data_IF_099009439821
#
_entry.id   IF_099009439821
#
_cell.length_a   1.000
_cell.length_b   1.000
_cell.length_c   1.000
_cell.angle_alpha   90.00
_cell.angle_beta   90.00
_cell.angle_gamma   90.00
#
_symmetry.space_group_name_H-M   'P 1'
#
loop_
_entity.id
_entity.type
_entity.pdbx_description
1 polymer ?
#
# COMPACT_ATOMS: atom_id res chain seq x y z
N UNK A 1 24.98 -2.42 17.52
CA UNK A 1 24.65 -1.18 16.52
C UNK A 1 23.13 -1.71 17.58
N UNK A 2 22.67 -0.99 18.41
CA UNK A 2 21.34 -0.61 18.70
C UNK A 2 20.04 -0.74 17.68
N UNK A 3 19.10 -1.88 17.40
CA UNK A 3 18.03 -1.58 16.57
C UNK A 3 17.03 -1.03 17.45
N UNK A 4 17.40 0.88 17.39
CA UNK A 4 16.02 1.41 17.95
C UNK A 4 14.67 1.21 16.60
N UNK A 5 14.27 -0.02 16.56
CA UNK A 5 13.04 -0.18 15.90
C UNK A 5 11.63 0.06 16.14
N UNK A 6 11.54 1.26 16.60
CA UNK A 6 10.65 2.28 17.17
C UNK A 6 10.12 3.13 16.20
N UNK A 7 8.83 2.65 15.11
CA UNK A 7 8.88 4.26 14.03
C UNK A 7 8.57 5.68 15.02
N UNK A 8 9.53 6.02 14.40
CA UNK A 8 9.52 7.13 15.00
C UNK A 8 8.29 8.26 14.42
N UNK A 9 7.74 9.06 14.65
CA UNK A 9 6.72 9.95 14.15
C UNK A 9 7.51 10.84 13.38
N UNK A 10 8.76 10.83 13.21
CA UNK A 10 9.18 11.73 12.08
C UNK A 10 9.40 11.05 10.95
N UNK A 11 8.62 9.97 10.76
CA UNK A 11 9.56 9.29 9.51
C UNK A 11 8.96 9.76 8.72
N UNK A 12 7.82 9.93 8.52
CA UNK A 12 7.18 11.07 6.88
C UNK A 12 6.92 12.49 7.41
N UNK A 13 7.34 13.34 7.02
CA UNK A 13 7.64 15.03 6.46
C UNK A 13 6.45 15.06 6.42
N UNK A 14 5.83 14.45 4.89
CA UNK A 14 4.66 14.96 4.18
C UNK A 14 4.03 13.68 3.89
N UNK A 15 2.47 13.80 4.27
CA UNK A 15 1.50 12.82 3.83
C UNK A 15 0.40 13.26 3.19
N UNK A 16 0.93 12.65 1.43
CA UNK A 16 -0.55 12.88 0.71
C UNK A 16 -1.68 11.90 0.78
N UNK A 17 -2.56 12.73 0.26
CA UNK A 17 -4.28 11.97 0.60
C UNK A 17 -4.74 12.04 -0.14
N UNK A 18 -5.19 11.33 -0.89
CA UNK A 18 -6.16 11.19 -2.17
C UNK A 18 -7.60 11.82 -1.55
N UNK A 19 -8.05 12.78 -2.72
CA UNK A 19 -9.31 13.73 -2.23
C UNK A 19 -10.71 12.58 -1.53
N UNK A 20 -10.84 11.75 -2.26
CA UNK A 20 -11.51 10.41 -2.32
C UNK A 20 -11.23 9.83 -0.88
N UNK A 21 -10.30 9.90 -0.05
CA UNK A 21 -10.00 9.01 0.91
C UNK A 21 -9.63 10.06 1.99
N UNK A 22 -9.95 11.25 1.39
CA UNK A 22 -9.83 12.68 2.88
C UNK A 22 -10.82 12.18 3.55
N UNK A 23 -12.22 11.92 3.69
CA UNK A 23 -13.00 11.84 5.25
C UNK A 23 -13.53 10.64 5.42
N UNK A 24 -12.13 9.44 4.65
CA UNK A 24 -12.67 8.16 5.40
C UNK A 24 -11.82 7.87 7.10
N UNK A 25 -12.63 7.28 7.61
CA UNK A 25 -12.15 7.04 9.50
C UNK A 25 -11.01 6.88 9.38
N UNK A 26 -10.47 5.82 9.06
CA UNK A 26 -9.00 5.11 8.83
C UNK A 26 -7.79 6.34 8.79
N UNK A 27 -8.21 7.00 7.33
CA UNK A 27 -7.33 8.25 6.95
C UNK A 27 -7.10 9.15 8.35
N UNK A 28 -8.27 9.29 9.37
CA UNK A 28 -8.42 10.23 10.33
C UNK A 28 -7.52 9.74 11.61
N UNK A 29 -7.42 7.71 11.64
CA UNK A 29 -6.50 7.58 11.93
C UNK A 29 -5.24 7.50 12.32
N UNK A 30 -5.17 7.43 10.80
CA UNK A 30 -3.32 7.25 10.33
C UNK A 30 -3.15 8.57 10.72
N UNK A 31 -3.78 9.62 10.36
CA UNK A 31 -3.12 11.03 10.61
C UNK A 31 -2.73 11.79 12.09
N UNK A 32 -3.93 10.77 12.86
CA UNK A 32 -3.40 11.41 14.32
C UNK A 32 -1.97 10.63 14.67
N UNK A 33 -1.65 9.90 14.05
CA UNK A 33 -0.04 9.25 14.70
C UNK A 33 1.00 9.78 14.18
N UNK A 34 0.82 11.15 13.40
CA UNK A 34 1.90 12.03 12.57
C UNK A 34 1.38 13.20 12.86
N UNK A 35 1.45 14.01 14.04
CA UNK A 35 0.74 15.11 14.08
C UNK A 35 1.61 16.18 13.77
N UNK A 36 3.07 15.88 13.37
CA UNK A 36 3.85 16.82 12.72
C UNK A 36 4.09 17.28 11.19
N UNK A 37 3.49 16.32 10.39
CA UNK A 37 3.75 15.65 9.22
C UNK A 37 2.39 16.98 8.38
N UNK A 38 3.39 17.48 7.34
CA UNK A 38 2.63 17.69 6.24
C UNK A 38 1.58 17.46 5.35
N UNK A 39 0.16 17.55 5.15
CA UNK A 39 -0.54 16.93 4.57
C UNK A 39 -0.86 17.60 3.47
N UNK A 40 -0.82 16.75 2.23
CA UNK A 40 -0.77 17.33 0.90
C UNK A 40 -2.29 16.50 0.48
N UNK A 41 -3.24 17.40 -0.18
CA UNK A 41 -4.25 16.65 -1.22
C UNK A 41 -3.93 16.87 -2.35
N UNK A 42 -4.47 15.47 -3.25
CA UNK A 42 -4.12 15.18 -4.44
C UNK A 42 -5.22 14.60 -4.89
N UNK A 43 -5.51 14.46 -6.26
CA UNK A 43 -6.53 13.69 -7.20
C UNK A 43 -6.34 11.97 -7.12
N UNK A 44 -5.18 11.53 -7.09
CA UNK A 44 -4.93 10.41 -7.16
C UNK A 44 -3.38 9.70 -6.94
N UNK A 45 -3.03 9.26 -5.85
CA UNK A 45 -1.85 8.42 -5.69
C UNK A 45 -1.02 8.53 -6.86
N UNK A 46 -1.56 7.79 -8.26
CA UNK A 46 -0.44 7.68 -8.93
C UNK A 46 0.03 9.13 -9.49
N UNK A 47 -0.48 10.10 -9.22
CA UNK A 47 0.77 11.88 -9.76
C UNK A 47 1.97 11.45 -8.46
N UNK A 48 1.81 11.01 -7.29
CA UNK A 48 2.74 10.93 -6.66
C UNK A 48 3.57 9.55 -6.83
N UNK A 49 3.19 8.66 -7.05
CA UNK A 49 3.47 7.28 -7.03
C UNK A 49 3.98 6.86 -8.35
N UNK A 50 3.65 7.53 -9.62
CA UNK A 50 4.09 6.83 -10.95
C UNK A 50 5.34 7.54 -11.94
N UNK A 51 5.24 9.25 -11.73
CA UNK A 51 6.36 9.56 -12.42
C UNK A 51 7.38 9.09 -12.38
N UNK A 52 8.00 8.67 -13.82
CA UNK A 52 9.43 8.17 -13.86
C UNK A 52 10.68 8.81 -13.93
N UNK A 53 10.92 10.28 -13.69
CA UNK A 53 11.77 10.95 -13.15
C UNK A 53 12.39 10.84 -11.74
N UNK A 54 11.83 9.42 -10.97
CA UNK A 54 11.81 9.84 -9.46
C UNK A 54 13.67 9.09 -9.21
N UNK A 55 14.10 9.33 -8.13
CA UNK A 55 15.40 8.65 -7.63
C UNK A 55 14.93 8.15 -6.54
N UNK A 56 14.33 6.96 -7.04
CA UNK A 56 14.35 5.62 -5.67
C UNK A 56 15.39 5.43 -4.61
N UNK A 57 16.43 5.48 -4.39
CA UNK A 57 17.47 5.62 -3.31
C UNK A 57 16.99 6.84 -2.44
N UNK A 58 16.90 8.03 -3.27
CA UNK A 58 16.84 9.61 -2.62
C UNK A 58 15.72 9.66 -1.74
N UNK A 59 14.67 8.97 -2.19
CA UNK A 59 13.56 8.45 -2.04
C UNK A 59 13.31 7.84 -0.46
N UNK A 60 14.18 7.05 -0.31
CA UNK A 60 14.32 5.77 0.61
C UNK A 60 14.69 6.89 1.95
N UNK A 61 15.57 7.67 1.56
CA UNK A 61 15.84 8.51 2.56
C UNK A 61 14.87 9.41 3.58
N UNK A 62 14.48 9.68 2.54
CA UNK A 62 12.89 10.57 3.04
C UNK A 62 11.93 9.78 2.31
N UNK A 63 11.14 9.23 2.61
CA UNK A 63 9.85 8.45 1.99
C UNK A 63 8.45 9.56 2.47
N UNK A 64 7.45 9.08 1.84
CA UNK A 64 6.63 9.88 2.00
C UNK A 64 5.76 8.91 2.10
N UNK A 65 4.71 8.96 2.73
CA UNK A 65 3.28 8.44 2.70
C UNK A 65 2.46 8.83 1.99
N UNK A 66 1.37 8.18 1.55
CA UNK A 66 0.62 7.81 0.48
C UNK A 66 -0.93 7.40 1.44
N UNK A 67 -1.96 8.25 1.46
CA UNK A 67 -3.29 7.62 1.55
C UNK A 67 -4.16 7.63 0.95
N UNK A 68 -4.44 6.54 0.53
CA UNK A 68 -5.12 6.55 -0.81
C UNK A 68 -6.16 5.46 -0.74
N UNK A 69 -7.33 5.80 -2.02
CA UNK A 69 -8.70 4.89 -2.15
C UNK A 69 -8.16 3.66 -3.36
N UNK A 70 -8.72 2.34 -3.09
CA UNK A 70 -8.53 1.49 -4.37
C UNK A 70 -9.76 1.01 -4.61
N UNK A 71 -10.03 1.78 -6.24
CA UNK A 71 -11.25 2.10 -6.86
C UNK A 71 -11.48 0.24 -7.83
N UNK A 72 -10.67 0.07 -7.74
CA UNK A 72 -10.74 -1.45 -8.28
C UNK A 72 -9.47 -2.61 -8.54
N UNK A 73 -9.58 -3.96 -8.85
CA UNK A 73 -8.78 -4.47 -8.77
C UNK A 73 -8.22 -5.13 -7.45
N UNK A 74 -9.63 -5.40 -6.22
CA UNK A 74 -9.40 -5.46 -5.16
C UNK A 74 -8.92 -7.10 -4.63
N UNK A 75 -9.16 -7.76 -5.73
CA UNK A 75 -8.47 -9.29 -5.65
C UNK A 75 -7.83 -9.08 -6.73
N UNK A 76 -6.52 -9.83 -7.04
CA UNK A 76 -5.62 -10.42 -7.99
C UNK A 76 -5.61 -11.49 -7.99
N UNK A 77 -5.58 -12.44 -9.46
CA UNK A 77 -5.40 -13.97 -9.20
C UNK A 77 -3.84 -14.18 -9.00
N UNK A 78 -3.97 -15.09 -8.30
CA UNK A 78 -2.29 -16.02 -8.31
C UNK A 78 -1.85 -15.87 -9.39
N UNK A 79 -0.12 -15.16 -9.48
CA UNK A 79 0.53 -15.70 -10.41
C UNK A 79 0.47 -17.78 -10.31
N UNK A 80 0.84 -17.93 -11.69
CA UNK A 80 0.52 -19.73 -11.49
C UNK A 80 2.17 -19.91 -11.77
N UNK A 81 3.19 -19.45 -11.03
CA UNK A 81 4.36 -19.42 -10.73
C UNK A 81 4.33 -19.47 -8.94
N UNK A 82 3.23 -18.79 -8.24
CA UNK A 82 3.07 -19.01 -7.09
C UNK A 82 2.74 -20.46 -6.50
N UNK A 83 2.91 -21.14 -5.21
CA UNK A 83 2.46 -21.64 -5.12
C UNK A 83 0.74 -21.68 -4.47
N UNK A 84 0.08 -22.14 -5.21
CA UNK A 84 -1.56 -21.94 -4.82
C UNK A 84 -1.91 -23.53 -4.29
N UNK A 85 -0.70 -23.58 -3.28
CA UNK A 85 -1.43 -25.50 -2.41
C UNK A 85 -2.56 -26.54 -2.43
N UNK A 86 -2.74 -26.14 -3.99
CA UNK A 86 -3.82 -26.93 -4.51
C UNK A 86 -5.34 -26.31 -4.66
N UNK A 87 -5.48 -25.11 -4.21
CA UNK A 87 -6.35 -23.94 -4.24
C UNK A 87 -6.50 -23.92 -5.85
N UNK A 88 -8.08 -24.62 -6.57
CA UNK A 88 -8.34 -23.65 -7.87
C UNK A 88 -8.52 -22.07 -7.79
N UNK A 89 -8.56 -21.37 -6.76
CA UNK A 89 -9.20 -19.95 -6.29
C UNK A 89 -8.22 -19.51 -5.64
N UNK A 90 -6.87 -18.86 -6.32
CA UNK A 90 -5.90 -18.35 -5.83
C UNK A 90 -5.57 -17.00 -5.86
N UNK A 91 -5.95 -16.08 -5.00
CA UNK A 91 -5.74 -14.62 -4.92
C UNK A 91 -4.55 -13.96 -4.10
N UNK A 92 -4.15 -12.50 -4.65
CA UNK A 92 -3.62 -11.84 -3.64
C UNK A 92 -4.31 -10.13 -3.15
N UNK A 93 -4.24 -9.71 -2.42
CA UNK A 93 -4.34 -8.14 -2.32
C UNK A 93 -3.43 -7.51 -2.21
N UNK A 94 -3.45 -6.25 -2.81
CA UNK A 94 -2.52 -5.16 -2.64
C UNK A 94 -2.85 -3.89 -1.25
N UNK A 95 -2.93 -4.32 -0.39
CA UNK A 95 -3.27 -3.27 1.01
C UNK A 95 -2.39 -2.06 0.65
N UNK A 96 -1.23 -2.18 0.63
CA UNK A 96 -0.11 -1.15 0.85
C UNK A 96 0.66 -1.45 -0.20
N UNK A 97 0.91 -0.38 -1.51
CA UNK A 97 1.99 -0.19 -2.16
C UNK A 97 3.57 0.30 -1.53
N UNK A 98 4.37 -0.63 -2.06
CA UNK A 98 6.45 -0.48 -1.92
C UNK A 98 5.86 -0.97 -0.29
N UNK A 99 7.37 -0.19 0.04
CA UNK A 99 7.82 -1.03 1.09
C UNK A 99 8.38 0.10 2.04
N UNK A 100 8.76 -0.69 3.85
CA UNK A 100 9.35 0.68 4.51
C UNK A 100 10.88 0.44 4.55
N UNK A 101 11.56 -0.93 4.10
CA UNK A 101 12.72 -1.01 4.38
C UNK A 101 13.64 -0.91 2.54
N UNK A 102 14.54 -0.58 2.68
CA UNK A 102 15.77 -0.62 1.83
C UNK A 102 16.96 -1.79 1.50
N UNK A 103 16.31 -2.83 1.02
CA UNK A 103 16.86 -3.91 0.89
C UNK A 103 17.51 -3.90 -0.15
N UNK A 104 19.02 -4.05 -0.15
CA UNK A 104 19.80 -4.20 -1.89
C UNK A 104 18.95 -5.35 -2.36
N UNK A 105 18.58 -6.32 -2.26
CA UNK A 105 17.53 -7.48 -2.99
C UNK A 105 16.74 -7.10 -3.38
N UNK A 106 16.13 -5.87 -3.31
CA UNK A 106 14.12 -5.63 -3.01
C UNK A 106 13.68 -5.34 -4.07
N UNK A 107 13.01 -6.33 -5.52
CA UNK A 107 12.50 -6.53 -6.48
C UNK A 107 11.46 -5.38 -6.47
N UNK A 108 11.06 -4.82 -5.35
CA UNK A 108 10.39 -3.70 -6.01
C UNK A 108 10.83 -2.18 -6.60
N UNK A 109 11.77 -2.55 -6.38
CA UNK A 109 13.29 -1.40 -6.90
C UNK A 109 13.07 -1.24 -8.01
N UNK A 110 12.85 -2.48 -8.95
CA UNK A 110 12.88 -2.19 -10.26
C UNK A 110 11.13 -2.36 -10.80
N UNK A 111 10.17 -2.79 -9.65
CA UNK A 111 8.53 -3.11 -10.08
C UNK A 111 8.20 -1.58 -9.72
N UNK A 112 8.29 -0.33 -8.94
CA UNK A 112 7.84 0.52 -8.92
C UNK A 112 8.43 1.70 -9.33
N UNK A 113 8.77 2.85 -9.92
CA UNK A 113 9.50 4.32 -9.84
C UNK A 113 9.72 5.08 -8.79
N UNK A 114 8.95 5.34 -7.84
CA UNK A 114 8.80 5.90 -6.79
C UNK A 114 9.28 4.74 -5.66
N UNK A 115 9.88 5.24 -4.13
CA UNK A 115 10.38 4.48 -3.09
C UNK A 115 9.40 5.16 -2.19
N UNK A 116 8.41 5.70 -2.40
CA UNK A 116 6.80 6.33 -1.90
C UNK A 116 6.27 4.96 -1.05
N UNK A 117 5.17 5.21 -0.01
CA UNK A 117 4.34 3.94 0.41
C UNK A 117 3.16 4.84 0.03
N UNK A 118 2.52 3.42 -0.37
CA UNK A 118 1.12 3.97 -0.55
C UNK A 118 -0.06 3.26 0.36
N UNK A 119 -0.93 3.43 0.74
CA UNK A 119 -1.30 2.75 1.70
C UNK A 119 -3.25 2.86 1.74
N UNK A 120 -3.84 2.12 1.10
CA UNK A 120 -4.93 2.13 0.54
C UNK A 120 -6.08 1.57 1.76
N UNK A 121 -7.08 2.88 2.28
CA UNK A 121 -7.91 3.20 3.70
C UNK A 121 -8.80 2.20 4.08
N UNK A 122 -9.50 1.56 2.29
CA UNK A 122 -10.64 1.20 2.33
C UNK A 122 -10.78 -0.29 1.97
N UNK A 123 -10.35 -0.54 3.61
CA UNK A 123 -10.49 -2.40 3.60
C UNK A 123 -11.70 -2.89 3.62
N UNK A 124 -12.86 -2.38 4.12
CA UNK A 124 -14.09 -3.18 4.26
C UNK A 124 -14.27 -3.19 2.79
N UNK A 125 -13.95 -2.36 1.32
CA UNK A 125 -14.14 -2.81 0.09
C UNK A 125 -13.61 -4.04 -0.51
N UNK A 126 -12.21 -4.35 0.13
CA UNK A 126 -11.29 -5.60 0.05
C UNK A 126 -12.00 -6.53 0.42
N UNK A 127 -12.19 -6.64 1.77
CA UNK A 127 -13.93 -7.56 2.44
C UNK A 127 -14.61 -8.14 1.88
N UNK A 128 -15.44 -6.95 1.54
CA UNK A 128 -16.84 -7.27 0.80
C UNK A 128 -16.56 -8.20 -0.80
N UNK A 129 -15.55 -7.82 -1.62
CA UNK A 129 -15.25 -8.51 -2.83
C UNK A 129 -14.60 -9.55 -2.40
N UNK A 130 -14.28 -9.63 -1.17
CA UNK A 130 -13.38 -11.23 -0.77
C UNK A 130 -14.69 -11.95 -0.63
N UNK A 131 -15.54 -11.76 -0.05
CA UNK A 131 -16.75 -12.14 0.41
C UNK A 131 -17.96 -12.51 -1.00
N UNK A 132 -17.65 -11.78 -1.69
CA UNK A 132 -18.73 -12.06 -2.69
C UNK A 132 -17.74 -12.71 -4.09
N UNK A 133 -16.55 -13.27 -4.07
CA UNK A 133 -15.81 -13.83 -4.10
C UNK A 133 -15.81 -15.29 -3.68
N UNK A 134 -15.98 -15.70 -2.34
CA UNK A 134 -16.50 -16.74 -1.72
C UNK A 134 -17.64 -17.30 -1.98
N UNK A 135 -18.29 -16.69 -2.08
CA UNK A 135 -19.79 -17.17 -2.22
C UNK A 135 -19.87 -18.14 -3.89
N UNK A 136 -18.66 -17.43 -4.65
CA UNK A 136 -18.98 -17.81 -6.41
C UNK A 136 -18.01 -19.17 -5.81
N UNK A 137 -16.94 -19.44 -5.14
CA UNK A 137 -15.88 -19.96 -5.62
C UNK A 137 -16.15 -21.33 -4.63
N UNK A 138 -17.04 -20.88 -3.56
CA UNK A 138 -17.15 -21.93 -2.23
C UNK A 138 -15.80 -21.94 -1.47
N UNK A 139 -14.86 -22.15 -1.94
CA UNK A 139 -13.36 -21.71 -0.90
C UNK A 139 -12.64 -21.13 -1.79
N UNK A 140 -11.58 -20.05 -1.42
CA UNK A 140 -10.42 -19.38 -1.32
C UNK A 140 -9.12 -19.37 -1.30
N UNK A 141 -8.15 -19.12 -1.96
CA UNK A 141 -6.71 -19.38 -0.88
C UNK A 141 -6.31 -17.77 -1.45
N UNK A 142 -6.28 -16.63 0.18
CA UNK A 142 -6.34 -14.62 0.15
C UNK A 142 -4.94 -15.23 0.78
N UNK A 143 -3.83 -14.73 -0.04
CA UNK A 143 -2.82 -13.76 0.74
C UNK A 143 -2.90 -12.87 1.04
N UNK A 144 -2.66 -12.73 2.27
CA UNK A 144 -2.74 -10.83 3.05
C UNK A 144 -1.26 -10.20 2.87
N UNK A 145 -1.42 -9.48 2.37
CA UNK A 145 0.11 -8.63 1.88
C UNK A 145 0.28 -8.02 3.49
#
# INVERSE_FOLDING_TARGET
MHSNNFISPKRFSHIYVEESAKYHPKTSEILSKFPESYTIAIDSYKEVFNPSAQSFQTQKRSPKLILAKRKEQFLYPGSGIAPDFGYQFFYYNALVLNCLYNCSYCYLQGMYPSANIAVFVNNEEYIQKTQEQLKLSKSLYLCIS
#
